data_IF_853741785803
#
_entry.id   IF_853741785803
#
_cell.length_a   1.000
_cell.length_b   1.000
_cell.length_c   1.000
_cell.angle_alpha   90.00
_cell.angle_beta   90.00
_cell.angle_gamma   90.00
#
_symmetry.space_group_name_H-M   'P 1'
#
loop_
_entity.id
_entity.type
_entity.pdbx_description
1 polymer ?
#
# COMPACT_ATOMS: atom_id res chain seq x y z
N UNK A 1 8.90 -30.86 -18.32
CA UNK A 1 8.08 -31.27 -18.45
C UNK A 1 6.70 -31.12 -19.86
N UNK A 2 6.95 -31.41 -20.87
CA UNK A 2 5.88 -31.23 -21.46
C UNK A 2 4.36 -32.28 -21.12
N UNK A 3 3.35 -31.36 -21.25
CA UNK A 3 1.96 -32.03 -20.88
C UNK A 3 1.35 -31.26 -22.56
N UNK A 4 0.61 -32.20 -22.99
CA UNK A 4 -0.38 -32.11 -24.37
C UNK A 4 -1.81 -32.30 -23.97
N UNK A 5 -2.60 -30.90 -24.25
CA UNK A 5 -4.28 -31.33 -24.43
C UNK A 5 -4.62 -31.30 -25.39
N UNK A 6 -5.46 -32.36 -26.16
CA UNK A 6 -5.94 -31.86 -27.00
C UNK A 6 -7.37 -31.34 -27.02
N UNK A 7 -7.91 -29.81 -27.50
CA UNK A 7 -8.72 -29.92 -28.07
C UNK A 7 -8.90 -29.16 -29.63
N UNK A 8 -9.66 -29.45 -30.78
CA UNK A 8 -10.05 -28.69 -31.75
C UNK A 8 -8.66 -28.96 -33.11
N UNK A 9 -7.74 -30.27 -32.63
CA UNK A 9 -6.65 -30.72 -34.10
C UNK A 9 -5.96 -29.88 -34.39
N UNK A 10 -5.60 -28.55 -34.11
CA UNK A 10 -4.16 -28.11 -34.24
C UNK A 10 -3.73 -28.09 -33.30
N UNK A 11 -2.29 -28.91 -33.12
CA UNK A 11 -1.36 -28.48 -32.04
C UNK A 11 -0.88 -26.96 -32.15
N UNK A 12 -0.82 -26.73 -30.74
CA UNK A 12 -0.14 -25.59 -30.16
C UNK A 12 1.08 -25.69 -29.16
N UNK A 13 2.14 -25.69 -29.32
CA UNK A 13 3.44 -25.95 -28.78
C UNK A 13 3.42 -24.10 -28.27
N UNK A 14 3.56 -24.15 -27.01
CA UNK A 14 3.70 -23.41 -26.41
C UNK A 14 5.23 -23.25 -25.50
N UNK A 15 6.13 -22.60 -25.88
CA UNK A 15 7.59 -21.83 -24.93
C UNK A 15 7.39 -22.01 -23.39
N UNK A 16 8.41 -23.08 -23.10
CA UNK A 16 8.52 -22.51 -21.46
C UNK A 16 9.74 -21.77 -21.51
N UNK A 17 9.71 -20.51 -20.70
CA UNK A 17 11.15 -19.74 -19.92
C UNK A 17 10.67 -19.56 -18.68
N UNK A 18 12.08 -20.15 -18.20
CA UNK A 18 11.91 -19.54 -16.51
C UNK A 18 12.13 -17.87 -16.17
N UNK A 19 11.63 -17.63 -14.61
CA UNK A 19 11.57 -19.06 -13.66
C UNK A 19 9.73 -19.38 -14.01
N UNK A 20 9.39 -20.69 -13.91
CA UNK A 20 7.96 -21.06 -13.93
C UNK A 20 7.32 -20.61 -12.46
N UNK A 21 8.46 -20.50 -11.19
CA UNK A 21 7.84 -19.98 -10.31
C UNK A 21 8.69 -19.08 -9.65
N UNK A 22 7.24 -17.90 -8.97
CA UNK A 22 8.18 -16.46 -8.30
C UNK A 22 7.71 -17.12 -7.07
N UNK A 23 8.86 -17.09 -5.96
CA UNK A 23 8.73 -16.79 -4.55
C UNK A 23 8.20 -15.95 -3.73
N UNK A 24 6.32 -16.64 -3.24
CA UNK A 24 5.82 -15.27 -2.87
C UNK A 24 5.89 -15.29 -1.14
N UNK A 25 7.12 -15.63 -0.85
CA UNK A 25 7.62 -15.48 0.34
C UNK A 25 8.53 -14.23 0.59
N UNK A 26 7.45 -13.37 1.90
CA UNK A 26 8.58 -11.84 2.08
C UNK A 26 9.55 -12.66 2.22
N UNK A 27 10.93 -11.50 2.65
CA UNK A 27 12.00 -11.39 2.95
C UNK A 27 12.01 -11.84 4.40
N UNK A 28 12.88 -12.91 5.19
CA UNK A 28 12.58 -13.11 6.28
C UNK A 28 11.89 -14.30 6.94
N UNK A 29 10.14 -14.63 5.92
CA UNK A 29 9.57 -15.33 6.64
C UNK A 29 9.94 -16.83 6.02
N UNK A 30 8.93 -17.43 7.50
CA UNK A 30 9.47 -19.36 6.97
C UNK A 30 8.29 -20.36 5.99
N UNK A 31 6.90 -19.30 6.05
CA UNK A 31 5.94 -19.77 4.80
C UNK A 31 5.28 -18.88 4.69
N UNK A 32 4.47 -18.93 3.40
CA UNK A 32 3.81 -17.88 2.87
C UNK A 32 2.63 -18.92 1.89
N UNK A 33 1.39 -18.69 2.06
CA UNK A 33 -0.01 -18.45 1.35
C UNK A 33 -0.59 -17.63 0.46
N UNK A 34 -0.25 -17.54 -1.03
CA UNK A 34 -0.80 -16.90 -2.08
C UNK A 34 -2.44 -17.20 -2.32
N UNK A 35 -3.25 -16.21 -1.73
CA UNK A 35 -4.80 -16.45 -1.60
C UNK A 35 -5.74 -15.80 -2.86
N UNK A 36 -4.97 -14.64 -3.29
CA UNK A 36 -5.63 -13.64 -4.23
C UNK A 36 -4.69 -13.43 -5.12
N UNK A 37 -5.14 -12.93 -6.68
CA UNK A 37 -4.22 -12.55 -7.57
C UNK A 37 -5.64 -11.35 -7.94
N UNK A 38 -4.83 -10.28 -8.87
CA UNK A 38 -5.30 -9.47 -9.33
C UNK A 38 -4.95 -9.06 -10.86
N UNK A 39 -6.12 -8.41 -11.87
CA UNK A 39 -5.45 -8.23 -13.16
C UNK A 39 -4.10 -7.23 -12.99
N UNK A 40 -3.57 -7.11 -12.19
CA UNK A 40 -2.44 -6.47 -12.70
C UNK A 40 -1.54 -6.79 -12.01
N UNK A 41 -1.91 -8.17 -11.96
CA UNK A 41 -0.48 -9.14 -11.20
C UNK A 41 -0.38 -8.82 -9.75
N UNK A 42 -1.38 -8.04 -8.87
CA UNK A 42 -0.65 -7.67 -7.64
C UNK A 42 -1.00 -9.35 -6.73
N UNK A 43 -0.80 -10.27 -6.00
CA UNK A 43 -1.11 -11.22 -5.33
C UNK A 43 -1.25 -10.34 -3.67
N UNK A 44 -2.67 -11.12 -3.45
CA UNK A 44 -2.43 -11.14 -1.94
C UNK A 44 -2.61 -12.41 -1.36
N UNK A 45 -1.65 -12.43 0.14
CA UNK A 45 -1.83 -13.58 0.52
C UNK A 45 -1.09 -13.31 2.37
N UNK A 46 -0.84 -14.76 3.05
CA UNK A 46 -0.87 -14.37 4.20
C UNK A 46 0.57 -15.76 4.56
N UNK A 47 1.03 -15.19 5.59
CA UNK A 47 2.40 -16.39 6.25
C UNK A 47 3.13 -15.95 7.11
N UNK A 48 3.75 -16.82 7.69
CA UNK A 48 4.62 -16.55 8.78
C UNK A 48 5.89 -15.43 9.10
N UNK A 49 5.33 -14.45 9.38
CA UNK A 49 6.33 -13.51 9.49
C UNK A 49 7.25 -13.77 10.97
N UNK A 50 8.42 -13.05 11.21
CA UNK A 50 9.16 -12.86 12.59
C UNK A 50 8.03 -12.80 13.82
N UNK A 51 7.39 -11.82 13.37
CA UNK A 51 6.46 -10.77 14.35
C UNK A 51 4.74 -11.88 14.12
N UNK A 52 4.89 -12.92 13.78
CA UNK A 52 3.60 -13.85 13.69
C UNK A 52 2.83 -13.84 12.50
N UNK A 53 2.02 -14.55 12.38
CA UNK A 53 1.06 -14.76 10.95
C UNK A 53 0.53 -13.35 10.17
N UNK A 54 1.08 -12.93 9.23
CA UNK A 54 1.01 -11.37 8.56
C UNK A 54 0.39 -11.61 7.17
N UNK A 55 -0.45 -10.95 6.63
CA UNK A 55 -0.94 -10.79 5.11
C UNK A 55 0.32 -9.83 4.32
N UNK A 56 0.30 -10.19 3.22
CA UNK A 56 1.26 -9.47 2.51
C UNK A 56 0.45 -8.99 0.99
N UNK A 57 0.86 -7.82 0.51
CA UNK A 57 0.77 -7.62 -1.27
C UNK A 57 2.00 -7.41 -1.48
N UNK A 58 2.17 -8.71 -2.89
CA UNK A 58 2.80 -8.33 -3.85
C UNK A 58 2.72 -7.86 -4.70
N UNK A 59 3.67 -6.66 -5.27
CA UNK A 59 3.37 -6.27 -6.70
C UNK A 59 4.55 -6.29 -7.53
N UNK A 60 4.70 -6.80 -9.16
CA UNK A 60 6.17 -6.91 -9.62
C UNK A 60 7.36 -7.93 -8.46
N UNK A 61 8.22 -6.98 -7.75
CA UNK A 61 9.34 -7.63 -6.97
C UNK A 61 9.24 -7.25 -5.61
N UNK A 62 8.08 -6.24 -5.18
CA UNK A 62 7.74 -5.59 -3.91
C UNK A 62 6.73 -6.37 -3.13
N UNK A 63 7.13 -6.28 -1.84
CA UNK A 63 6.51 -6.51 -0.49
C UNK A 63 5.59 -5.44 0.62
N UNK A 64 4.35 -5.64 0.53
CA UNK A 64 3.78 -4.24 1.34
C UNK A 64 3.33 -5.19 2.47
N UNK A 65 3.59 -5.29 4.04
CA UNK A 65 2.95 -6.08 4.73
C UNK A 65 2.12 -5.47 5.45
N UNK A 66 0.61 -6.01 5.33
CA UNK A 66 -0.30 -5.62 5.91
C UNK A 66 -0.23 -5.99 7.67
N UNK A 67 -0.04 -5.29 8.85
CA UNK A 67 -0.01 -5.35 10.07
C UNK A 67 -0.75 -4.00 10.41
N UNK A 68 -1.77 -4.59 11.19
CA UNK A 68 -2.53 -3.27 12.19
C UNK A 68 -2.43 -3.63 13.48
N UNK A 69 -2.13 -1.80 14.24
CA UNK A 69 -2.21 -1.74 15.45
C UNK A 69 -2.82 -2.38 16.04
N UNK A 70 -2.28 -3.44 17.33
CA UNK A 70 -2.94 -4.10 18.02
C UNK A 70 -4.08 -5.87 17.42
N UNK A 71 -3.40 -6.03 16.15
CA UNK A 71 -3.73 -7.14 15.60
C UNK A 71 -2.27 -8.11 16.01
N UNK A 72 -2.58 -9.54 16.22
CA UNK A 72 -1.84 -10.53 16.43
C UNK A 72 -1.75 -11.39 14.88
N UNK A 73 -2.75 -11.34 14.14
CA UNK A 73 -2.57 -12.27 12.98
C UNK A 73 -3.50 -11.33 12.20
N UNK A 74 -2.98 -11.45 10.79
CA UNK A 74 -3.90 -11.02 9.67
C UNK A 74 -3.51 -12.23 8.44
N UNK A 75 -5.02 -12.78 8.04
CA UNK A 75 -5.42 -13.39 6.94
C UNK A 75 -5.88 -12.30 5.45
N UNK A 76 -5.03 -12.16 4.53
CA UNK A 76 -5.97 -11.48 3.26
C UNK A 76 -6.33 -12.82 2.21
N UNK A 77 -7.75 -12.40 2.40
CA UNK A 77 -8.81 -13.32 1.47
C UNK A 77 -8.83 -13.01 0.26
N UNK A 78 -8.79 -11.53 -0.22
CA UNK A 78 -9.55 -11.23 -1.47
C UNK A 78 -8.42 -9.71 -2.19
N UNK A 79 -8.10 -9.94 -3.29
CA UNK A 79 -7.54 -8.29 -3.51
C UNK A 79 -8.72 -8.09 -4.60
N UNK A 80 -8.40 -6.55 -4.97
CA UNK A 80 -9.62 -5.84 -6.57
C UNK A 80 -8.01 -5.50 -7.46
N UNK A 81 -8.79 -5.02 -8.46
CA UNK A 81 -7.23 -3.93 -9.44
C UNK A 81 -7.53 -2.82 -9.06
N UNK A 82 -7.96 -2.20 -7.66
CA UNK A 82 -6.98 -1.31 -7.27
C UNK A 82 -6.11 -1.45 -5.89
N UNK A 83 -6.04 -2.50 -5.74
CA UNK A 83 -4.71 -2.99 -4.65
C UNK A 83 -5.36 -3.59 -3.43
N UNK A 84 -7.22 -2.99 -3.37
CA UNK A 84 -7.28 -2.78 -2.06
C UNK A 84 -7.77 -4.37 -1.54
N UNK A 85 -7.53 -4.94 -0.38
CA UNK A 85 -7.08 -6.39 0.01
C UNK A 85 -8.36 -6.11 1.29
N UNK A 86 -9.77 -7.05 0.83
CA UNK A 86 -9.88 -7.65 2.14
C UNK A 86 -9.47 -8.80 2.71
N UNK A 87 -10.30 -9.01 4.17
CA UNK A 87 -9.54 -10.11 4.85
C UNK A 87 -10.23 -10.28 6.31
N UNK A 88 -9.54 -11.06 6.95
CA UNK A 88 -9.95 -11.42 8.57
C UNK A 88 -8.33 -11.32 9.10
N UNK A 89 -8.82 -11.28 10.79
CA UNK A 89 -7.88 -11.48 11.40
C UNK A 89 -7.87 -11.71 12.96
N UNK A 90 -6.97 -11.67 14.11
CA UNK A 90 -7.29 -11.68 15.14
C UNK A 90 -6.42 -10.61 16.12
N UNK A 91 -7.00 -9.62 17.12
CA UNK A 91 -6.94 -8.82 18.21
C UNK A 91 -6.01 -9.17 19.11
N UNK A 92 -4.96 -8.69 19.64
CA UNK A 92 -4.11 -9.14 20.77
C UNK A 92 -5.13 -9.24 22.07
N UNK A 93 -6.55 -9.03 22.21
CA UNK A 93 -7.66 -9.63 22.87
C UNK A 93 -8.20 -10.95 22.39
N UNK A 94 -7.67 -11.40 21.00
CA UNK A 94 -8.28 -12.80 20.31
C UNK A 94 -9.58 -13.03 19.92
N UNK A 95 -9.86 -11.48 20.18
CA UNK A 95 -11.32 -10.83 19.19
C UNK A 95 -10.90 -11.39 17.65
N UNK A 96 -12.16 -12.00 16.92
CA UNK A 96 -11.74 -11.88 14.83
C UNK A 96 -12.40 -10.76 14.59
N UNK A 97 -11.66 -10.30 13.87
CA UNK A 97 -12.57 -8.81 12.59
C UNK A 97 -12.26 -9.59 11.58
N UNK A 98 -12.80 -8.59 10.68
CA UNK A 98 -13.22 -8.38 8.80
C UNK A 98 -11.89 -7.41 9.37
N UNK A 99 -11.55 -7.24 7.93
CA UNK A 99 -10.83 -5.94 8.04
C UNK A 99 -10.82 -5.56 6.32
N UNK A 100 -10.49 -3.92 5.64
CA UNK A 100 -10.23 -3.79 4.20
C UNK A 100 -9.17 -2.98 4.48
N UNK A 101 -8.09 -3.38 3.59
CA UNK A 101 -6.86 -2.35 3.37
C UNK A 101 -7.18 -1.86 1.96
N UNK A 102 -6.13 -0.40 2.19
CA UNK A 102 -5.93 -0.28 0.86
C UNK A 102 -4.20 0.40 0.98
N UNK A 103 -3.44 0.02 -0.30
CA UNK A 103 -2.13 0.41 -0.46
C UNK A 103 -2.39 1.80 0.75
N UNK A 104 -0.87 2.49 1.17
CA UNK A 104 -0.77 4.01 1.29
C UNK A 104 -0.75 4.02 -0.26
N UNK A 105 -1.20 5.56 -0.20
CA UNK A 105 -1.33 5.96 -1.36
C UNK A 105 -0.05 6.93 -1.80
N UNK A 106 0.48 6.37 -2.39
CA UNK A 106 1.51 6.70 -3.76
C UNK A 106 1.61 8.06 -3.32
N UNK A 107 3.00 8.22 -2.56
CA UNK A 107 2.93 10.02 -2.14
C UNK A 107 2.84 10.82 -3.50
N UNK A 108 1.39 11.62 -3.79
CA UNK A 108 0.63 11.85 -5.03
C UNK A 108 2.10 12.90 -5.21
N UNK A 109 2.38 12.09 -6.65
CA UNK A 109 2.87 12.91 -7.63
C UNK A 109 2.08 14.46 -7.91
N UNK A 110 2.68 15.46 -7.71
CA UNK A 110 1.49 16.56 -7.31
C UNK A 110 0.73 16.94 -8.78
N UNK A 111 -0.28 16.15 -8.94
CA UNK A 111 -1.15 16.66 -10.25
C UNK A 111 -1.86 18.00 -10.15
N UNK A 112 -1.12 18.62 -10.11
CA UNK A 112 -1.79 19.79 -9.86
C UNK A 112 -1.94 20.29 -11.61
N UNK A 113 -3.09 19.33 -11.59
CA UNK A 113 -3.64 19.22 -12.89
C UNK A 113 -4.40 20.78 -13.39
N UNK A 114 -4.63 21.59 -14.23
CA UNK A 114 -5.85 22.89 -14.44
C UNK A 114 -7.10 22.12 -14.26
N UNK A 115 -7.71 22.61 -13.62
CA UNK A 115 -9.06 22.84 -13.70
C UNK A 115 -9.92 22.76 -15.03
N UNK A 116 -10.63 21.31 -14.58
CA UNK A 116 -11.53 21.46 -16.26
C UNK A 116 -12.46 22.76 -16.51
N UNK A 117 -12.35 22.85 -17.65
CA UNK A 117 -13.26 23.33 -18.55
C UNK A 117 -13.28 24.24 -19.94
N UNK A 118 -13.83 23.33 -21.10
CA UNK A 118 -14.60 23.67 -21.96
C UNK A 118 -13.73 23.78 -22.76
N UNK A 119 -13.84 23.45 -23.97
CA UNK A 119 -12.86 23.47 -25.90
C UNK A 119 -14.22 23.38 -26.73
N UNK A 120 -15.37 23.23 -27.05
CA UNK A 120 -15.94 23.50 -28.46
C UNK A 120 -17.04 23.94 -27.85
N UNK A 121 -17.48 25.32 -28.05
CA UNK A 121 -18.58 26.32 -28.22
C UNK A 121 -18.55 27.11 -28.98
N UNK A 122 -19.34 27.02 -30.31
CA UNK A 122 -19.65 28.55 -30.94
C UNK A 122 -19.82 29.69 -30.31
N UNK A 123 -19.32 30.76 -30.51
CA UNK A 123 -19.75 32.55 -30.13
C UNK A 123 -21.28 32.85 -30.76
N UNK A 124 -21.73 33.32 -29.57
CA UNK A 124 -21.42 35.05 -29.86
C UNK A 124 -21.45 35.97 -28.67
N UNK A 125 -20.78 37.10 -28.77
CA UNK A 125 -20.63 38.69 -28.65
C UNK A 125 -21.50 38.79 -26.97
N UNK A 126 -20.48 39.06 -26.11
CA UNK A 126 -21.26 40.31 -24.77
C UNK A 126 -20.36 40.21 -24.20
N UNK A 127 -19.50 41.19 -23.64
CA UNK A 127 -18.97 42.20 -22.48
C UNK A 127 -18.62 42.11 -21.45
N UNK A 128 -17.58 41.99 -20.69
CA UNK A 128 -17.22 42.60 -19.55
C UNK A 128 -16.16 42.31 -18.90
N UNK A 129 -15.10 42.12 -18.76
CA UNK A 129 -14.00 41.81 -17.69
C UNK A 129 -14.08 42.85 -16.29
N UNK A 130 -13.75 42.03 -15.46
CA UNK A 130 -13.07 42.76 -14.02
C UNK A 130 -12.66 41.65 -12.90
N UNK A 131 -11.20 41.76 -13.52
CA UNK A 131 -10.38 41.24 -12.09
C UNK A 131 -10.55 41.83 -10.89
N UNK A 132 -9.82 40.91 -9.83
CA UNK A 132 -8.93 40.96 -8.61
C UNK A 132 -9.37 40.13 -7.80
N UNK A 133 -8.62 39.19 -6.66
CA UNK A 133 -8.43 39.15 -5.52
C UNK A 133 -7.89 37.95 -4.97
N UNK A 134 -7.02 37.63 -5.09
CA UNK A 134 -5.81 36.49 -4.40
C UNK A 134 -5.34 36.77 -2.82
N UNK A 135 -5.51 36.08 -2.18
CA UNK A 135 -4.95 36.21 -0.77
C UNK A 135 -3.77 35.10 -0.14
N UNK A 136 -3.02 35.04 0.09
CA UNK A 136 -1.80 34.51 0.50
C UNK A 136 -2.51 33.84 2.09
N UNK A 137 -2.17 32.52 2.40
CA UNK A 137 -1.09 31.60 2.40
C UNK A 137 -0.46 32.36 4.24
N UNK A 138 -0.75 31.19 4.86
CA UNK A 138 0.14 31.14 6.04
C UNK A 138 0.79 29.63 6.69
N UNK A 139 1.73 29.04 6.64
CA UNK A 139 1.91 27.88 6.96
C UNK A 139 2.63 28.24 8.07
N UNK A 140 2.42 27.63 9.32
CA UNK A 140 2.63 27.80 10.71
C UNK A 140 3.54 26.58 11.21
N UNK A 141 4.20 26.67 11.29
CA UNK A 141 5.99 25.92 11.73
C UNK A 141 6.28 26.29 13.01
N UNK A 142 5.71 25.18 14.19
CA UNK A 142 6.31 25.47 15.34
C UNK A 142 7.58 24.66 15.47
N UNK A 143 9.14 25.88 15.81
CA UNK A 143 10.42 25.32 16.37
C UNK A 143 10.14 25.29 17.32
N UNK A 144 11.19 24.40 17.95
CA UNK A 144 11.78 23.78 19.34
C UNK A 144 12.88 24.99 19.73
N UNK A 145 12.39 25.79 20.62
CA UNK A 145 14.30 26.20 21.30
C UNK A 145 14.75 25.36 22.03
N UNK A 146 15.94 24.48 22.07
CA UNK A 146 16.38 24.01 23.15
C UNK A 146 17.90 25.05 23.59
N UNK A 147 17.84 25.74 24.92
CA UNK A 147 18.80 25.94 25.77
C UNK A 147 18.84 26.17 27.03
N UNK A 148 19.45 24.90 27.24
CA UNK A 148 20.69 24.97 28.05
C UNK A 148 20.84 25.54 29.89
N UNK A 149 21.21 24.40 30.05
CA UNK A 149 22.20 24.19 31.36
C UNK A 149 21.75 24.66 32.37
N UNK A 150 21.44 24.01 33.55
CA UNK A 150 22.45 23.83 34.87
C UNK A 150 21.66 23.86 36.24
N UNK A 151 21.36 23.12 37.11
CA UNK A 151 21.16 22.98 38.37
C UNK A 151 21.59 21.52 38.98
N UNK A 152 22.89 21.74 39.39
CA UNK A 152 23.80 20.91 40.24
C UNK A 152 22.58 20.43 41.44
N UNK A 153 22.88 18.76 41.36
CA UNK A 153 22.61 18.29 43.00
C UNK A 153 23.83 17.14 43.08
N UNK A 154 24.85 17.52 43.74
CA UNK A 154 25.87 16.42 43.90
C UNK A 154 25.59 16.37 45.60
N UNK A 155 25.96 14.75 46.10
CA UNK A 155 26.20 14.66 47.69
C UNK A 155 24.68 13.66 48.01
N UNK A 156 24.65 12.49 48.56
CA UNK A 156 26.06 12.05 49.17
C UNK A 156 25.36 10.47 49.23
N UNK A 157 26.83 9.59 49.26
CA UNK A 157 26.66 8.39 50.23
C UNK A 157 27.56 8.21 51.51
N UNK A 158 26.92 7.63 52.42
CA UNK A 158 27.71 7.27 53.48
C UNK A 158 28.27 5.75 53.78
N UNK A 159 29.62 5.54 54.05
CA UNK A 159 30.16 4.75 54.30
C UNK A 159 30.47 3.38 54.13
#
# INVERSE_FOLDING_TARGET
MAVNSRQSGTDRGFVFSDPFFVSMTPPGWTSSYATAVNNLETVAGYGDSPEGMRSFLRSGGTYEILSFPGWETTEAAAVNDLGQVAGAGTTALGATHAFVASPPEAPAAQASGPSSSGGCTVAPRGAGSKAQGSVAGTLMTLVFPLLLLWGRNRRATPR
#
